data_IF_460868609053
#
_entry.id   IF_460868609053
#
_cell.length_a   1.000
_cell.length_b   1.000
_cell.length_c   1.000
_cell.angle_alpha   90.00
_cell.angle_beta   90.00
_cell.angle_gamma   90.00
#
_symmetry.space_group_name_H-M   'P 1'
#
loop_
_entity.id
_entity.type
_entity.pdbx_description
1 polymer ?
#
# COMPACT_ATOMS: atom_id res chain seq x y z
N UNK A 1 11.51 -1.20 -6.30
CA UNK A 1 11.95 -2.21 -4.82
C UNK A 1 10.54 -2.92 -5.25
N UNK A 2 9.61 -2.42 -5.07
CA UNK A 2 8.21 -3.26 -4.52
C UNK A 2 7.91 -4.01 -5.64
N UNK A 3 7.86 -3.30 -7.34
CA UNK A 3 8.01 -4.10 -8.68
C UNK A 3 8.87 -5.03 -8.54
N UNK A 4 10.08 -5.10 -8.55
CA UNK A 4 10.40 -6.00 -8.71
C UNK A 4 10.94 -7.29 -7.35
N UNK A 5 10.17 -7.00 -6.43
CA UNK A 5 9.38 -8.32 -5.42
C UNK A 5 8.53 -8.69 -5.90
N UNK A 6 7.52 -8.07 -6.70
CA UNK A 6 6.49 -8.51 -7.32
C UNK A 6 6.43 -9.26 -8.64
N UNK A 7 7.46 -9.11 -9.36
CA UNK A 7 8.64 -9.65 -10.59
C UNK A 7 8.41 -11.68 -10.05
N UNK A 8 9.58 -10.96 -8.84
CA UNK A 8 9.87 -12.54 -8.60
C UNK A 8 8.74 -12.99 -7.75
N UNK A 9 7.57 -12.67 -7.27
CA UNK A 9 6.81 -13.34 -6.55
C UNK A 9 6.08 -13.96 -7.16
N UNK A 10 5.57 -13.27 -8.64
CA UNK A 10 4.68 -13.76 -10.24
C UNK A 10 5.42 -14.93 -10.33
N UNK A 11 7.28 -15.14 -10.94
CA UNK A 11 7.81 -16.03 -11.40
C UNK A 11 7.92 -17.60 -10.26
N UNK A 12 7.70 -17.05 -8.88
CA UNK A 12 7.46 -18.61 -7.92
C UNK A 12 5.69 -18.83 -8.47
N UNK A 13 5.32 -17.80 -8.04
CA UNK A 13 3.94 -18.23 -8.16
C UNK A 13 3.45 -19.39 -9.23
N UNK A 14 4.17 -18.61 -10.98
CA UNK A 14 3.67 -19.82 -11.95
C UNK A 14 4.85 -20.95 -11.86
N UNK A 15 5.95 -20.78 -11.11
CA UNK A 15 6.88 -22.03 -11.28
C UNK A 15 6.21 -23.10 -10.41
N UNK A 16 5.48 -22.80 -9.20
CA UNK A 16 4.53 -23.33 -8.26
C UNK A 16 3.32 -23.93 -9.01
N UNK A 17 2.57 -23.37 -9.75
CA UNK A 17 1.26 -23.55 -10.33
C UNK A 17 1.58 -24.31 -11.33
N UNK A 18 2.65 -24.45 -11.99
CA UNK A 18 3.40 -25.66 -13.29
C UNK A 18 3.59 -26.73 -12.63
N UNK A 19 3.94 -27.01 -10.99
CA UNK A 19 4.61 -27.87 -10.69
C UNK A 19 3.78 -29.17 -10.00
N UNK A 20 3.97 -30.29 -9.86
CA UNK A 20 2.99 -30.98 -8.91
C UNK A 20 3.24 -31.14 -7.64
N UNK A 21 4.01 -30.82 -7.43
CA UNK A 21 4.38 -30.45 -5.83
C UNK A 21 3.71 -30.08 -5.05
N UNK A 22 2.63 -29.81 -4.15
CA UNK A 22 2.33 -29.28 -3.37
C UNK A 22 3.04 -28.68 -2.25
N UNK A 23 3.11 -27.06 -2.03
CA UNK A 23 3.80 -26.78 -0.55
C UNK A 23 3.53 -27.09 0.39
N UNK A 24 4.32 -26.96 1.45
CA UNK A 24 3.64 -27.07 2.63
C UNK A 24 2.83 -26.31 3.58
N UNK A 25 3.26 -24.74 3.38
CA UNK A 25 2.69 -23.54 3.60
C UNK A 25 1.73 -22.80 2.76
N UNK A 26 0.77 -23.67 1.97
CA UNK A 26 0.18 -22.96 0.52
C UNK A 26 0.80 -21.90 -0.09
N UNK A 27 2.07 -21.68 -0.08
CA UNK A 27 3.20 -21.50 -1.25
C UNK A 27 4.67 -21.47 -0.86
N UNK A 28 5.56 -22.08 -1.63
CA UNK A 28 7.29 -22.14 -1.44
C UNK A 28 8.30 -21.63 -0.73
N UNK A 29 8.91 -21.74 -0.07
CA UNK A 29 9.89 -21.71 0.95
C UNK A 29 10.47 -20.05 0.10
N UNK A 30 10.57 -19.56 -1.03
CA UNK A 30 11.47 -18.70 -1.17
C UNK A 30 9.90 -17.51 -1.82
N UNK A 31 8.98 -17.41 -1.70
CA UNK A 31 7.70 -16.83 -1.77
C UNK A 31 7.10 -16.55 -0.16
N UNK A 32 7.20 -17.24 0.87
CA UNK A 32 6.98 -17.01 2.06
C UNK A 32 7.91 -15.67 2.24
N UNK A 33 8.88 -15.53 2.14
CA UNK A 33 10.17 -14.72 2.53
C UNK A 33 9.92 -13.32 1.91
N UNK A 34 8.91 -13.07 0.69
CA UNK A 34 8.58 -12.03 -0.04
C UNK A 34 7.31 -11.65 0.38
N UNK A 35 6.44 -12.64 0.85
CA UNK A 35 4.89 -12.12 1.10
C UNK A 35 4.75 -11.23 2.26
N UNK A 36 5.33 -10.93 3.22
CA UNK A 36 5.53 -10.14 4.23
C UNK A 36 6.20 -8.71 3.78
N UNK A 37 6.61 -9.04 2.60
CA UNK A 37 7.23 -7.48 2.40
C UNK A 37 6.20 -7.00 1.20
N UNK A 38 5.77 -7.73 0.65
CA UNK A 38 4.58 -7.33 -0.07
C UNK A 38 2.94 -6.82 0.12
N UNK A 39 2.76 -7.59 0.93
CA UNK A 39 1.83 -7.07 2.54
C UNK A 39 1.57 -5.61 2.88
N UNK A 40 3.40 -5.55 3.50
CA UNK A 40 3.62 -4.57 4.32
C UNK A 40 3.18 -3.50 3.13
N UNK A 41 4.35 -3.45 2.10
CA UNK A 41 3.86 -2.54 0.86
C UNK A 41 2.00 -2.04 0.42
N UNK A 42 1.37 -3.27 0.37
CA UNK A 42 0.02 -3.36 0.26
C UNK A 42 -0.78 -2.25 1.67
N UNK A 43 -0.56 -2.65 2.64
CA UNK A 43 -1.07 -1.94 3.73
C UNK A 43 -0.64 -0.64 3.92
N UNK A 44 0.52 -0.58 3.69
CA UNK A 44 1.39 1.21 3.42
C UNK A 44 0.32 1.75 2.29
N UNK A 45 0.30 1.65 1.27
CA UNK A 45 -0.73 2.28 -0.45
C UNK A 45 -2.08 2.23 0.41
N UNK A 46 -2.38 1.53 0.92
CA UNK A 46 -3.85 1.62 1.59
C UNK A 46 -4.27 2.89 2.39
N UNK A 47 -3.37 3.01 3.06
CA UNK A 47 -3.09 4.17 4.35
C UNK A 47 -2.65 5.46 3.33
N UNK A 48 -2.17 5.54 2.29
CA UNK A 48 -1.55 6.60 1.78
C UNK A 48 -1.83 7.12 0.49
N UNK A 49 -3.11 6.67 0.19
CA UNK A 49 -3.66 6.20 -1.43
C UNK A 49 -3.33 7.84 -2.41
N UNK A 50 -3.32 9.38 -1.67
CA UNK A 50 -3.02 10.16 -2.19
C UNK A 50 -1.80 10.52 -2.49
N UNK A 51 -0.82 9.63 -2.38
CA UNK A 51 0.77 9.98 -2.61
C UNK A 51 0.93 9.52 -3.72
N UNK A 52 -0.05 7.93 -4.33
CA UNK A 52 0.36 7.42 -4.92
C UNK A 52 -1.18 6.75 -6.30
N UNK A 53 -1.97 7.63 -5.96
CA UNK A 53 -3.15 7.57 -6.95
C UNK A 53 -3.41 9.01 -7.37
N UNK A 54 -3.34 9.70 -8.76
CA UNK A 54 -3.16 8.55 -9.66
C UNK A 54 -1.37 7.86 -9.57
N UNK A 55 -1.59 6.77 -10.09
CA UNK A 55 -0.48 6.00 -10.37
C UNK A 55 1.08 7.06 -10.63
N UNK A 56 1.72 7.02 -10.47
CA UNK A 56 3.01 8.03 -10.84
C UNK A 56 3.85 7.38 -11.82
N UNK A 57 3.93 7.79 -12.78
CA UNK A 57 4.19 7.68 -14.26
C UNK A 57 5.70 7.35 -13.93
N UNK A 58 6.22 5.88 -14.18
CA UNK A 58 7.53 5.54 -13.86
C UNK A 58 8.10 5.46 -15.44
N UNK A 59 7.91 6.24 -16.69
CA UNK A 59 8.35 5.90 -17.64
C UNK A 59 10.18 7.01 -17.82
N UNK A 60 10.51 7.56 -16.80
CA UNK A 60 11.73 7.89 -16.61
C UNK A 60 12.86 6.93 -16.23
N UNK A 61 12.44 6.30 -15.65
CA UNK A 61 13.26 5.06 -15.00
C UNK A 61 13.17 3.59 -15.93
N UNK A 62 14.34 4.07 -16.92
CA UNK A 62 14.82 3.22 -17.99
C UNK A 62 15.80 1.56 -17.22
N UNK A 63 15.44 1.67 -16.11
CA UNK A 63 16.71 0.39 -15.46
C UNK A 63 15.73 -0.57 -14.87
N UNK A 64 15.58 -1.63 -15.62
CA UNK A 64 15.05 -2.83 -14.90
C UNK A 64 14.24 -3.42 -15.90
N UNK A 65 13.33 -4.88 -15.57
CA UNK A 65 12.72 -5.57 -17.14
C UNK A 65 11.38 -4.75 -16.86
N UNK A 66 11.13 -5.13 -18.63
CA UNK A 66 10.05 -4.15 -18.80
C UNK A 66 8.82 -4.50 -18.21
N UNK A 67 7.86 -4.10 -17.75
CA UNK A 67 6.58 -3.75 -17.10
C UNK A 67 6.90 -2.92 -15.46
N UNK A 68 5.25 -2.27 -15.73
CA UNK A 68 4.81 -1.79 -14.35
C UNK A 68 5.04 -2.45 -13.14
N UNK A 69 4.67 -1.97 -11.87
CA UNK A 69 4.20 -2.69 -10.86
C UNK A 69 2.73 -2.91 -10.57
N UNK A 70 1.79 -2.51 -11.70
CA UNK A 70 0.47 -2.55 -10.83
C UNK A 70 -0.14 -3.69 -12.40
N UNK A 71 0.53 -3.75 -13.58
CA UNK A 71 0.33 -5.27 -14.54
C UNK A 71 0.92 -6.42 -13.54
N UNK A 72 2.46 -6.23 -12.60
CA UNK A 72 2.67 -7.08 -12.16
C UNK A 72 1.66 -7.56 -10.74
N UNK A 73 1.58 -6.63 -9.97
CA UNK A 73 0.23 -7.05 -9.31
C UNK A 73 -0.94 -7.73 -9.41
N UNK A 74 -1.36 -7.02 -10.57
CA UNK A 74 -2.39 -7.95 -11.15
C UNK A 74 -2.67 -9.10 -11.74
N UNK A 75 -1.02 -9.51 -12.43
CA UNK A 75 -0.95 -10.57 -12.52
C UNK A 75 -0.63 -11.63 -10.78
N UNK A 76 -0.39 -11.24 -9.73
CA UNK A 76 0.02 -11.62 -9.00
C UNK A 76 -1.37 -12.33 -7.98
N UNK A 77 -2.47 -11.36 -8.09
CA UNK A 77 -3.54 -11.40 -7.19
C UNK A 77 -4.33 -12.32 -8.22
N UNK A 78 -4.06 -13.09 -9.70
CA UNK A 78 -5.05 -13.48 -10.53
C UNK A 78 -4.27 -14.53 -9.67
N UNK A 79 -2.79 -15.36 -9.69
CA UNK A 79 -2.39 -16.28 -9.22
C UNK A 79 -2.48 -16.67 -8.02
N UNK A 80 -2.70 -15.77 -6.94
CA UNK A 80 -2.93 -15.99 -5.82
C UNK A 80 -4.26 -16.89 -5.70
N UNK A 81 -5.38 -15.95 -6.36
CA UNK A 81 -6.94 -16.82 -6.46
C UNK A 81 -6.71 -18.06 -6.90
N UNK A 82 -5.84 -18.59 -7.53
CA UNK A 82 -5.59 -20.09 -7.91
C UNK A 82 -4.96 -20.80 -6.54
N UNK A 83 -4.81 -20.34 -5.88
CA UNK A 83 -4.38 -21.00 -4.55
C UNK A 83 -5.18 -21.76 -4.13
N UNK A 84 -5.29 -23.11 -3.68
CA UNK A 84 -6.15 -23.55 -2.77
C UNK A 84 -6.29 -22.97 -1.25
N UNK A 85 -5.63 -21.94 -0.77
CA UNK A 85 -5.60 -21.07 0.75
C UNK A 85 -6.82 -20.99 1.43
N UNK A 86 -8.30 -21.70 1.39
CA UNK A 86 -8.81 -21.63 1.34
C UNK A 86 -9.21 -22.90 2.30
N UNK A 87 -7.95 -23.84 2.50
CA UNK A 87 -7.99 -24.57 3.78
C UNK A 87 -7.98 -24.69 5.00
N UNK A 88 -7.45 -23.17 5.51
CA UNK A 88 -7.36 -22.89 7.15
C UNK A 88 -9.09 -21.53 6.93
N UNK A 89 -10.04 -22.18 7.10
CA UNK A 89 -11.20 -20.79 7.60
C UNK A 89 -10.80 -19.83 8.77
N UNK A 90 -10.07 -18.61 8.05
CA UNK A 90 -9.44 -17.30 8.76
C UNK A 90 -10.88 -17.59 9.01
N UNK A 91 -11.33 -16.77 11.16
CA UNK A 91 -12.45 -16.39 11.22
C UNK A 91 -12.58 -14.59 11.08
N UNK A 92 -13.16 -13.96 10.99
CA UNK A 92 -13.57 -12.60 10.93
C UNK A 92 -13.63 -12.49 12.50
N UNK A 93 -12.86 -11.09 13.10
CA UNK A 93 -13.66 -10.92 14.70
C UNK A 93 -15.09 -10.37 14.99
N UNK A 94 -16.18 -10.40 13.80
CA UNK A 94 -17.65 -10.19 13.95
C UNK A 94 -18.24 -11.45 14.21
N UNK A 95 -17.63 -12.40 13.89
CA UNK A 95 -18.19 -13.72 13.88
C UNK A 95 -17.93 -14.77 14.96
N UNK A 96 -17.18 -14.24 16.29
CA UNK A 96 -16.47 -14.61 17.27
C UNK A 96 -16.95 -14.55 18.65
N UNK A 97 -18.21 -14.21 18.54
CA UNK A 97 -19.52 -14.35 19.15
C UNK A 97 -19.84 -15.53 19.91
N UNK A 98 -19.57 -15.85 20.98
CA UNK A 98 -19.91 -17.52 21.82
C UNK A 98 -18.84 -18.62 21.08
N UNK A 99 -17.62 -18.03 20.52
CA UNK A 99 -15.93 -18.99 20.12
C UNK A 99 -14.94 -18.72 21.03
N UNK A 100 -14.18 -17.38 21.66
CA UNK A 100 -13.32 -17.00 22.12
C UNK A 100 -12.54 -18.35 22.72
N UNK A 101 -12.85 -19.38 23.48
CA UNK A 101 -12.34 -19.98 23.66
C UNK A 101 -11.84 -20.84 23.24
N UNK A 102 -12.09 -21.23 21.55
CA UNK A 102 -11.66 -22.58 20.81
C UNK A 102 -10.37 -21.72 19.66
N UNK A 103 -10.84 -20.53 20.08
CA UNK A 103 -10.15 -19.53 18.79
C UNK A 103 -8.90 -18.56 19.61
N UNK A 104 -7.92 -18.70 17.95
CA UNK A 104 -6.60 -17.74 18.60
C UNK A 104 -6.03 -16.95 17.95
N UNK A 105 -6.24 -15.77 17.92
CA UNK A 105 -5.90 -14.68 17.45
C UNK A 105 -4.59 -14.62 16.47
N UNK A 106 -4.89 -14.71 15.15
CA UNK A 106 -3.33 -14.91 14.00
C UNK A 106 -2.64 -13.36 14.24
N UNK A 107 -1.43 -13.51 14.56
CA UNK A 107 -0.68 -12.57 14.54
C UNK A 107 0.32 -12.62 13.38
N UNK A 108 0.29 -11.91 12.33
CA UNK A 108 1.97 -11.57 11.79
C UNK A 108 3.31 -11.05 12.37
N UNK A 109 3.90 -11.65 12.21
CA UNK A 109 5.63 -11.47 12.89
C UNK A 109 5.87 -10.02 12.03
N UNK A 110 5.27 -9.56 10.79
CA UNK A 110 5.66 -7.64 10.22
C UNK A 110 4.90 -7.21 10.62
N UNK A 111 3.93 -7.70 10.98
CA UNK A 111 3.05 -6.35 11.83
C UNK A 111 3.27 -6.34 13.40
N UNK A 112 4.03 -6.90 14.19
CA UNK A 112 3.64 -6.84 15.35
C UNK A 112 5.81 -6.07 15.17
N UNK A 113 6.53 -6.21 14.31
CA UNK A 113 7.51 -5.81 13.81
C UNK A 113 7.70 -4.62 13.62
N UNK A 114 6.89 -4.10 13.03
CA UNK A 114 6.22 -3.03 12.48
C UNK A 114 5.36 -1.95 13.82
N UNK A 115 4.96 -2.92 14.54
CA UNK A 115 3.91 -1.81 15.64
C UNK A 115 4.60 -0.65 16.18
N UNK A 116 3.80 0.54 16.26
CA UNK A 116 4.15 1.70 16.38
C UNK A 116 5.01 2.59 14.68
N UNK A 117 5.00 1.78 14.08
CA UNK A 117 5.58 2.70 12.77
C UNK A 117 4.46 3.40 11.95
N UNK A 118 4.93 4.59 12.84
CA UNK A 118 3.15 5.65 11.95
C UNK A 118 2.62 5.60 11.23
N UNK A 119 3.37 5.60 9.88
CA UNK A 119 2.94 5.25 8.29
C UNK A 119 1.96 4.01 7.94
N UNK A 120 2.14 2.83 9.14
CA UNK A 120 0.98 1.82 9.07
C UNK A 120 0.17 1.95 9.97
N UNK A 121 -0.16 3.19 10.80
CA UNK A 121 -0.67 2.83 11.96
C UNK A 121 -2.25 4.05 11.63
N UNK A 122 -2.37 3.71 10.28
CA UNK A 122 -3.48 4.73 10.25
C UNK A 122 -4.71 3.63 9.30
N UNK A 123 -4.20 2.53 9.52
CA UNK A 123 -4.61 0.88 8.84
C UNK A 123 -5.02 0.17 10.20
N UNK A 124 -6.15 0.84 11.29
CA UNK A 124 -6.83 -0.63 11.92
C UNK A 124 -6.97 -1.60 11.59
N UNK A 125 -6.20 -2.58 11.41
CA UNK A 125 -6.06 -4.30 11.11
C UNK A 125 -7.53 -5.07 11.69
N UNK A 126 -8.51 -5.49 11.08
CA UNK A 126 -9.48 -5.89 11.58
C UNK A 126 -9.14 -7.22 12.97
N UNK A 127 -9.68 -7.93 13.64
CA UNK A 127 -8.69 -9.04 14.19
C UNK A 127 -9.21 -10.28 13.35
N UNK A 128 -8.10 -11.52 13.16
CA UNK A 128 -8.63 -12.39 12.48
C UNK A 128 -7.78 -13.48 13.74
N UNK A 129 -8.86 -14.56 13.23
CA UNK A 129 -8.99 -15.57 14.73
C UNK A 129 -8.23 -16.88 13.68
N UNK A 130 -8.29 -18.06 14.21
CA UNK A 130 -8.36 -19.91 13.75
C UNK A 130 -8.67 -20.23 15.12
N UNK A 131 -9.21 -21.70 14.70
CA UNK A 131 -9.53 -22.53 15.26
C UNK A 131 -8.04 -23.28 16.14
N UNK A 132 -7.87 -23.43 17.45
CA UNK A 132 -6.74 -23.83 18.02
C UNK A 132 -6.03 -25.24 17.22
N UNK A 133 -6.75 -25.99 16.61
CA UNK A 133 -6.43 -27.25 16.13
C UNK A 133 -5.38 -26.66 15.03
N UNK A 134 -5.29 -25.68 14.33
CA UNK A 134 -5.61 -25.40 12.88
C UNK A 134 -3.88 -25.03 13.29
N UNK A 135 -3.19 -25.80 12.17
CA UNK A 135 -1.60 -24.84 12.06
C UNK A 135 -1.88 -23.46 11.77
N UNK A 136 -0.92 -22.63 12.92
CA UNK A 136 -0.46 -21.09 12.79
C UNK A 136 0.01 -20.76 11.52
N UNK A 137 1.34 -21.70 11.37
CA UNK A 137 1.63 -21.22 10.28
C UNK A 137 1.41 -21.02 8.68
N UNK A 138 0.41 -21.68 8.65
CA UNK A 138 -0.42 -21.87 7.46
C UNK A 138 -1.44 -20.92 7.82
N UNK A 139 -1.88 -20.53 8.88
CA UNK A 139 -3.36 -19.56 8.95
C UNK A 139 -2.73 -17.87 8.66
N UNK A 140 -1.09 -17.83 9.41
CA UNK A 140 -0.79 -16.33 9.12
C UNK A 140 -0.23 -16.69 7.61
N UNK A 141 -0.06 -17.31 6.53
CA UNK A 141 0.38 -17.41 5.59
C UNK A 141 -1.10 -16.83 4.64
N UNK A 142 -2.37 -17.74 5.16
CA UNK A 142 -3.21 -17.22 4.29
C UNK A 142 -3.89 -15.94 4.91
N UNK A 143 -3.83 -15.74 6.00
CA UNK A 143 -3.93 -13.98 6.16
C UNK A 143 -3.04 -12.99 5.25
N UNK A 144 -1.81 -13.80 5.24
CA UNK A 144 -1.01 -12.86 3.92
C UNK A 144 -1.52 -12.57 2.68
N UNK A 145 -2.30 -13.61 2.18
CA UNK A 145 -2.64 -13.89 0.55
C UNK A 145 -4.06 -13.13 0.92
N UNK A 146 -4.93 -13.41 1.78
CA UNK A 146 -6.29 -12.77 2.11
C UNK A 146 -5.68 -11.68 1.74
N UNK A 147 -5.52 -10.62 2.82
CA UNK A 147 -5.02 -9.25 2.80
C UNK A 147 -4.09 -8.70 1.29
N UNK A 148 -3.43 -9.39 0.85
CA UNK A 148 -2.71 -8.98 -0.55
C UNK A 148 -4.67 -8.86 -1.79
N UNK A 149 -5.16 -10.15 -1.84
CA UNK A 149 -6.16 -9.98 -2.49
C UNK A 149 -6.99 -9.22 -2.08
N UNK A 150 -7.41 -8.47 -1.24
CA UNK A 150 -8.06 -7.25 -0.73
C UNK A 150 -8.09 -6.24 -1.41
N UNK A 151 -6.57 -5.93 -1.12
CA UNK A 151 -6.30 -5.13 -1.74
C UNK A 151 -5.90 -4.72 -3.17
N UNK A 152 -5.80 -6.05 -3.59
CA UNK A 152 -5.74 -6.06 -5.78
C UNK A 152 -7.31 -6.16 -5.86
N UNK A 153 -8.39 -7.05 -5.20
CA UNK A 153 -9.38 -7.27 -5.72
C UNK A 153 -10.89 -6.31 -5.55
N UNK A 154 -10.36 -5.52 -3.85
CA UNK A 154 -11.55 -5.28 -3.40
C UNK A 154 -10.58 -3.37 -3.79
N UNK A 155 -9.79 -2.72 -3.20
CA UNK A 155 -9.24 -1.77 -2.75
C UNK A 155 -9.29 -1.07 -3.93
N UNK A 156 -7.93 -1.68 -4.72
CA UNK A 156 -7.60 -1.17 -5.97
C UNK A 156 -8.63 -1.06 -6.94
N UNK A 157 -9.71 -2.23 -7.42
CA UNK A 157 -11.11 -2.12 -8.25
C UNK A 157 -11.81 -0.71 -7.66
N UNK A 158 -11.90 -0.54 -5.95
CA UNK A 158 -12.93 -0.08 -6.30
C UNK A 158 -12.62 1.52 -5.63
N UNK A 159 -11.44 2.26 -6.19
CA UNK A 159 -11.04 3.39 -6.03
C UNK A 159 -12.08 4.33 -7.37
N UNK A 160 -12.07 5.59 -6.88
CA UNK A 160 -12.65 6.67 -7.42
C UNK A 160 -12.62 6.47 -9.13
N UNK A 161 -11.16 6.37 -9.42
CA UNK A 161 -10.41 6.40 -10.76
C UNK A 161 -9.41 4.98 -10.58
N UNK A 162 -10.09 3.49 -10.97
CA UNK A 162 -9.82 2.49 -10.69
C UNK A 162 -8.15 2.25 -11.37
N UNK A 163 -7.34 1.29 -10.30
CA UNK A 163 -6.31 1.05 -11.16
C UNK A 163 -5.62 -0.32 -11.71
N UNK A 164 -6.72 -0.97 -11.10
CA UNK A 164 -6.94 -2.46 -11.60
C UNK A 164 -8.80 -2.59 -12.05
N UNK A 165 -8.96 -3.61 -13.12
CA UNK A 165 -10.58 -4.29 -13.28
C UNK A 165 -10.57 -5.29 -13.55
N UNK A 166 -11.65 -5.65 -13.39
CA UNK A 166 -11.75 -7.66 -13.65
C UNK A 166 -12.32 -7.15 -15.49
N UNK A 167 -11.24 -7.62 -16.03
CA UNK A 167 -11.58 -8.18 -17.56
C UNK A 167 -11.97 -9.35 -17.56
N UNK A 168 -13.28 -9.68 -18.94
CA UNK A 168 -13.71 -10.71 -19.28
C UNK A 168 -12.95 -10.94 -20.31
N UNK A 169 -12.20 -12.11 -20.34
CA UNK A 169 -12.01 -12.52 -21.88
C UNK A 169 -12.45 -13.27 -22.68
N UNK A 170 -12.64 -13.28 -24.26
CA UNK A 170 -13.11 -13.93 -25.38
C UNK A 170 -13.51 -15.35 -24.70
N UNK A 171 -12.47 -16.55 -24.16
CA UNK A 171 -12.97 -17.26 -24.00
C UNK A 171 -13.32 -17.94 -22.61
N UNK A 172 -14.10 -16.41 -21.93
CA UNK A 172 -15.04 -16.84 -20.81
C UNK A 172 -14.19 -16.03 -19.19
N UNK A 173 -13.02 -16.39 -19.23
CA UNK A 173 -12.36 -16.28 -18.45
C UNK A 173 -12.09 -15.22 -17.58
N UNK A 174 -12.47 -14.37 -16.19
CA UNK A 174 -12.43 -13.30 -15.87
C UNK A 174 -11.02 -13.16 -14.86
N UNK A 175 -10.36 -12.09 -15.55
CA UNK A 175 -8.79 -11.91 -14.85
C UNK A 175 -8.64 -10.68 -14.41
N UNK A 176 -7.87 -9.83 -13.33
CA UNK A 176 -7.29 -8.56 -13.18
C UNK A 176 -6.43 -7.68 -14.34
N UNK A 177 -6.82 -6.84 -14.85
CA UNK A 177 -5.94 -6.11 -15.44
C UNK A 177 -5.67 -5.09 -15.20
N UNK A 178 -4.52 -4.25 -14.73
CA UNK A 178 -4.30 -2.79 -14.75
C UNK A 178 -4.26 -2.03 -15.63
N UNK A 179 -5.29 -1.19 -15.32
CA UNK A 179 -5.73 0.26 -16.52
C UNK A 179 -5.03 1.34 -16.21
N UNK A 180 -4.08 1.30 -15.78
CA UNK A 180 -3.04 2.32 -15.70
C UNK A 180 -2.08 2.85 -16.68
N UNK A 181 -2.32 3.57 -18.03
CA UNK A 181 -1.72 3.63 -18.72
C UNK A 181 -0.38 4.23 -18.75
N UNK A 182 0.20 2.70 -19.33
CA UNK A 182 1.78 2.99 -19.25
C UNK A 182 2.07 4.01 -20.71
N UNK A 183 2.48 4.49 -20.50
CA UNK A 183 2.87 5.53 -21.64
C UNK A 183 3.72 4.89 -22.74
N UNK A 184 3.00 4.84 -23.76
CA UNK A 184 3.01 3.57 -24.43
C UNK A 184 5.01 4.29 -25.04
N UNK A 185 5.72 3.22 -24.79
CA UNK A 185 7.50 3.83 -25.53
C UNK A 185 7.21 3.96 -27.73
N UNK A 186 6.82 4.78 -27.92
CA UNK A 186 6.42 5.46 -29.00
C UNK A 186 7.90 4.74 -29.63
N UNK A 187 7.95 3.76 -30.27
CA UNK A 187 9.17 3.04 -31.44
C UNK A 187 10.14 3.76 -31.15
N UNK A 188 10.99 3.34 -31.30
CA UNK A 188 12.86 4.28 -31.75
C UNK A 188 12.93 4.92 -33.44
N UNK A 189 11.96 6.07 -33.38
CA UNK A 189 12.09 6.52 -34.60
C UNK A 189 12.55 7.66 -34.29
N UNK A 190 14.08 7.89 -34.87
CA UNK A 190 14.33 9.13 -34.96
C UNK A 190 14.78 9.59 -33.87
N UNK A 191 16.65 10.22 -33.87
CA UNK A 191 17.62 10.78 -33.07
C UNK A 191 16.70 12.37 -32.58
N UNK A 192 17.02 12.25 -31.29
CA UNK A 192 15.97 14.01 -31.14
C UNK A 192 17.31 14.75 -31.19
N UNK A 193 16.74 15.90 -32.51
CA UNK A 193 17.62 16.92 -32.71
C UNK A 193 17.23 18.00 -31.47
N UNK A 194 18.96 18.35 -31.39
CA UNK A 194 19.71 19.11 -30.02
C UNK A 194 18.42 20.92 -30.28
N UNK A 195 17.58 20.86 -29.42
CA UNK A 195 17.01 22.09 -29.21
C UNK A 195 17.81 22.72 -27.82
N UNK A 196 18.65 23.73 -28.45
CA UNK A 196 19.22 24.30 -27.22
C UNK A 196 18.29 25.19 -26.89
N UNK A 197 17.55 25.26 -25.63
CA UNK A 197 16.35 26.28 -25.11
C UNK A 197 17.48 26.49 -23.96
N UNK A 198 17.91 27.20 -23.78
CA UNK A 198 19.40 27.88 -22.74
C UNK A 198 19.12 27.54 -21.46
N UNK A 199 19.58 26.95 -20.87
CA UNK A 199 19.70 26.50 -19.29
C UNK A 199 20.48 28.26 -18.73
N UNK A 200 19.74 28.96 -18.18
CA UNK A 200 19.71 29.87 -17.21
C UNK A 200 19.98 29.65 -15.97
N UNK A 201 21.92 28.92 -15.48
CA UNK A 201 22.04 28.83 -14.71
C UNK A 201 22.99 30.14 -13.99
N UNK A 202 21.98 30.48 -12.60
CA UNK A 202 22.08 31.63 -12.03
C UNK A 202 23.64 30.71 -10.62
N UNK A 203 24.99 31.13 -11.21
CA UNK A 203 26.20 30.75 -10.44
C UNK A 203 26.06 31.92 -9.49
N UNK A 204 25.83 31.47 -8.31
CA UNK A 204 26.69 32.35 -7.37
C UNK A 204 27.86 32.15 -7.14
N UNK A 205 28.41 33.48 -7.28
CA UNK A 205 30.18 33.96 -7.31
C UNK A 205 30.31 33.93 -5.82
N UNK A 206 30.93 33.41 -5.35
CA UNK A 206 31.97 34.05 -3.97
C UNK A 206 32.67 35.13 -4.28
N UNK A 207 32.65 35.85 -3.84
CA UNK A 207 33.83 37.19 -3.57
C UNK A 207 34.29 37.58 -2.22
N UNK A 208 34.84 37.18 -1.59
CA UNK A 208 35.25 37.45 -0.48
C UNK A 208 36.14 39.34 -0.62
N UNK A 209 35.69 39.76 0.16
CA UNK A 209 37.17 40.72 0.73
C UNK A 209 35.97 41.35 1.94
N UNK A 210 37.02 40.95 3.12
CA UNK A 210 37.12 41.56 4.49
C UNK A 210 35.66 42.94 4.79
N UNK A 211 35.35 42.91 5.71
CA UNK A 211 35.59 43.54 6.97
C UNK A 211 34.51 42.80 8.32
N UNK A 212 35.39 42.58 8.94
CA UNK A 212 35.14 42.65 10.91
C UNK A 212 33.72 43.29 11.30
N UNK A 213 33.26 42.37 12.06
CA UNK A 213 33.32 42.43 13.31
C UNK A 213 32.73 41.53 14.05
N UNK A 214 33.28 41.06 15.64
CA UNK A 214 32.66 40.74 16.84
C UNK A 214 31.65 39.38 17.03
N UNK A 215 32.73 38.60 17.16
CA UNK A 215 32.33 37.34 17.92
C UNK A 215 31.15 37.96 19.30
N UNK A 216 29.84 37.23 19.28
CA UNK A 216 29.57 36.58 20.10
C UNK A 216 28.42 35.73 19.97
N UNK A 217 28.60 34.28 20.59
CA UNK A 217 28.65 33.52 22.13
C UNK A 217 27.11 33.37 22.31
N UNK A 218 26.35 32.21 22.23
CA UNK A 218 25.20 31.50 22.53
C UNK A 218 24.82 31.56 23.70
N UNK A 219 23.85 32.22 23.86
CA UNK A 219 23.36 32.40 25.28
C UNK A 219 22.52 31.07 25.64
N UNK A 220 23.16 30.24 26.45
CA UNK A 220 23.09 29.42 27.48
C UNK A 220 21.54 30.53 28.39
N UNK A 221 20.81 29.68 28.99
CA UNK A 221 19.31 30.02 29.90
C UNK A 221 19.71 31.42 30.54
N UNK A 222 18.97 31.78 30.57
CA UNK A 222 18.56 33.35 31.85
C UNK A 222 17.20 34.16 31.80
N UNK A 223 16.54 33.81 32.63
CA UNK A 223 15.03 34.41 32.38
C UNK A 223 15.14 36.08 32.57
N UNK A 224 14.81 36.92 31.48
CA UNK A 224 14.14 38.03 31.70
C UNK A 224 13.20 38.44 31.05
N UNK A 225 11.76 38.61 31.09
CA UNK A 225 10.72 39.41 30.41
C UNK A 225 10.92 40.38 29.78
N UNK A 226 10.17 40.65 28.20
CA UNK A 226 9.80 41.85 27.80
C UNK A 226 9.16 40.78 26.56
N UNK A 227 7.87 42.23 26.01
CA UNK A 227 6.46 41.35 25.77
C UNK A 227 6.96 41.52 24.17
N UNK A 228 8.23 40.61 23.47
CA UNK A 228 7.45 40.50 21.87
C UNK A 228 7.32 39.07 21.17
N UNK A 229 7.54 38.29 21.82
CA UNK A 229 7.22 36.27 21.57
C UNK A 229 5.55 36.32 21.39
N UNK A 230 4.95 37.20 21.88
CA UNK A 230 3.70 36.53 21.62
C UNK A 230 2.87 36.64 20.34
N UNK A 231 3.47 36.99 19.57
CA UNK A 231 2.48 36.85 17.93
C UNK A 231 2.61 36.31 16.93
N UNK A 232 4.21 35.22 17.17
CA UNK A 232 4.85 34.98 16.25
C UNK A 232 3.93 32.91 16.49
N UNK A 233 3.96 32.75 17.93
CA UNK A 233 3.32 31.64 18.93
C UNK A 233 1.75 31.47 18.82
N UNK A 234 1.63 32.76 18.84
CA UNK A 234 -0.22 32.88 17.97
C UNK A 234 -0.35 32.43 16.42
N UNK A 235 0.06 33.05 15.69
CA UNK A 235 0.17 32.62 14.46
C UNK A 235 0.48 31.08 14.02
N UNK A 236 1.69 30.32 14.68
CA UNK A 236 2.41 28.82 14.77
C UNK A 236 0.73 28.01 15.22
N UNK A 237 0.16 28.21 16.18
CA UNK A 237 -0.81 27.73 17.21
C UNK A 237 -2.10 27.68 16.28
N UNK A 238 -2.53 29.07 15.52
CA UNK A 238 -3.67 29.05 14.27
C UNK A 238 -3.33 28.25 13.32
N UNK A 239 -1.97 28.13 12.60
CA UNK A 239 -1.42 27.10 11.50
C UNK A 239 -1.97 25.43 12.33
N UNK A 240 -1.45 25.02 12.66
CA UNK A 240 -1.87 23.63 13.71
C UNK A 240 -3.05 23.86 14.19
N UNK A 241 -3.80 24.66 14.16
CA UNK A 241 -5.39 24.17 14.58
C UNK A 241 -5.78 24.28 13.16
N UNK A 242 -5.70 24.84 12.11
CA UNK A 242 -6.57 24.85 10.86
C UNK A 242 -5.66 23.66 9.93
N UNK A 243 -3.99 23.38 10.21
CA UNK A 243 -3.65 21.57 9.74
C UNK A 243 -4.57 20.68 10.78
N UNK A 244 -4.75 20.99 11.97
CA UNK A 244 -5.65 19.94 12.32
C UNK A 244 -7.20 19.59 12.16
N UNK A 245 -8.07 20.86 11.68
CA UNK A 245 -8.94 21.05 11.23
C UNK A 245 -9.08 20.47 9.42
N UNK A 246 -8.20 20.49 8.77
CA UNK A 246 -8.49 19.79 7.61
C UNK A 246 -7.55 18.51 7.83
N UNK A 247 -7.40 17.76 8.52
CA UNK A 247 -6.45 16.77 8.55
C UNK A 247 -7.73 16.08 9.31
N UNK A 248 -8.79 16.17 10.44
CA UNK A 248 -9.49 15.79 11.00
C UNK A 248 -11.23 15.73 9.41
N UNK A 249 -11.32 16.73 8.85
CA UNK A 249 -11.94 16.53 7.50
C UNK A 249 -11.60 15.84 6.26
N UNK A 250 -10.45 15.33 6.21
CA UNK A 250 -10.04 14.52 5.45
C UNK A 250 -10.11 12.86 6.16
N UNK A 251 -9.87 12.35 7.45
CA UNK A 251 -9.83 11.27 8.50
C UNK A 251 -11.88 11.24 7.77
N UNK A 252 -12.83 12.27 8.30
CA UNK A 252 -13.39 11.97 8.20
C UNK A 252 -14.14 11.83 6.43
N UNK A 253 -13.85 12.36 6.08
CA UNK A 253 -14.14 11.59 4.49
C UNK A 253 -13.53 10.51 3.94
N UNK A 254 -12.44 9.90 4.77
CA UNK A 254 -11.98 8.54 4.44
C UNK A 254 -13.04 7.38 5.11
N UNK A 255 -13.20 7.77 6.41
CA UNK A 255 -13.91 7.11 7.64
C UNK A 255 -15.71 6.79 6.52
N UNK A 256 -16.38 7.99 6.36
CA UNK A 256 -17.58 7.47 5.42
C UNK A 256 -17.30 6.81 4.25
N UNK A 257 -15.91 7.09 3.67
CA UNK A 257 -15.92 6.01 2.19
C UNK A 257 -15.94 4.54 2.74
N UNK A 258 -15.20 3.91 3.79
CA UNK A 258 -15.11 2.84 4.69
C UNK A 258 -15.98 2.30 4.90
N UNK A 259 -16.77 3.32 5.29
CA UNK A 259 -18.31 2.55 5.76
C UNK A 259 -18.89 2.72 4.65
N UNK A 260 -18.88 3.42 3.74
CA UNK A 260 -19.42 2.92 2.37
C UNK A 260 -19.26 1.82 1.65
N UNK A 261 -18.16 1.17 1.38
CA UNK A 261 -17.32 0.17 0.87
C UNK A 261 -17.88 -1.11 2.03
N UNK A 262 -18.02 -0.82 3.34
CA UNK A 262 -18.31 -1.90 4.26
C UNK A 262 -20.01 -2.24 3.92
N UNK A 263 -20.57 -1.10 3.59
CA UNK A 263 -22.12 -1.28 3.46
C UNK A 263 -22.58 -2.11 2.28
N UNK A 264 -22.05 -1.61 0.82
CA UNK A 264 -21.62 -2.43 -0.29
C UNK A 264 -21.61 -3.90 0.22
N UNK A 265 -20.05 -3.97 0.74
CA UNK A 265 -20.00 -5.09 1.24
C UNK A 265 -21.08 -6.36 1.47
N UNK A 266 -21.70 -5.68 2.28
CA UNK A 266 -22.66 -6.42 3.19
C UNK A 266 -24.22 -6.83 2.14
N UNK A 267 -24.06 -5.68 1.50
CA UNK A 267 -25.24 -6.03 0.23
C UNK A 267 -24.95 -6.87 -1.21
N UNK A 268 -23.78 -7.31 -1.26
CA UNK A 268 -23.22 -7.94 -2.07
C UNK A 268 -23.32 -9.22 -1.09
N UNK A 269 -22.91 -9.75 -0.42
CA UNK A 269 -23.28 -10.73 0.32
C UNK A 269 -24.25 -11.47 0.63
N UNK A 270 -25.48 -10.22 0.68
CA UNK A 270 -26.96 -10.66 1.04
C UNK A 270 -27.33 -11.57 -0.46
N UNK A 271 -27.13 -10.44 -1.22
CA UNK A 271 -27.19 -10.60 -3.15
C UNK A 271 -26.78 -12.18 -3.04
N UNK A 272 -25.69 -12.37 -3.15
CA UNK A 272 -25.17 -14.14 -3.27
C UNK A 272 -25.92 -15.02 -2.51
N UNK A 273 -26.29 -15.15 -1.11
CA UNK A 273 -26.89 -15.56 -0.43
C UNK A 273 -28.31 -15.99 -0.66
N UNK A 274 -29.16 -14.99 -1.52
CA UNK A 274 -30.73 -14.95 -1.76
C UNK A 274 -30.66 -15.77 -3.46
N UNK A 275 -29.57 -16.64 -3.85
CA UNK A 275 -29.53 -17.09 -5.42
C UNK A 275 -29.20 -18.26 -5.18
N UNK A 276 -29.69 -19.08 -3.86
CA UNK A 276 -30.05 -20.16 -3.70
C UNK A 276 -30.95 -20.64 -2.98
N UNK A 277 -32.43 -20.02 -4.04
CA UNK A 277 -33.90 -20.74 -3.89
C UNK A 277 -34.15 -21.78 -4.84
#
# INVERSE_FOLDING_TARGET
>A
MFSLILERGVYLLKAQLDSEQEPRLVVGEDLQVLLPAIKIWCDWMLCHSTVWNPPPSCTDYRVGPPGDAWSRLATMVNLLEKLNYTRTTLIQGKDTEDREEDLELVKLPEDITLAGFTPLMLNPQDPCYVEKTEDMEVAQMCLRISKILFFGQVFLCGLETPVLKLQKSETGVSEYVSVVEASSTSSPSSPPTQSDSELMVESYSEGEEDSISTLRRLPSCGNVTDDTTAPVAAVEIRSLIERKEELERRQRKQDRHRQRVQVENARLRSETSSGCI
#
